data_IF_853076287337
#
_entry.id   IF_853076287337
#
_cell.length_a   1.000
_cell.length_b   1.000
_cell.length_c   1.000
_cell.angle_alpha   90.00
_cell.angle_beta   90.00
_cell.angle_gamma   90.00
#
_symmetry.space_group_name_H-M   'P 1'
#
loop_
_entity.id
_entity.type
_entity.pdbx_description
1 polymer ?
#
# COMPACT_ATOMS: atom_id res chain seq x y z
N UNK A 1 9.64 4.75 17.47
CA UNK A 1 9.23 5.73 16.27
C UNK A 1 7.63 5.41 16.00
N UNK A 2 6.57 6.28 15.98
CA UNK A 2 5.18 5.61 15.51
C UNK A 2 4.73 6.00 14.80
N UNK A 3 3.99 5.03 13.82
CA UNK A 3 3.00 5.35 12.82
C UNK A 3 1.56 6.65 13.01
N UNK A 4 1.75 7.90 12.69
CA UNK A 4 0.57 8.69 13.28
C UNK A 4 0.06 9.01 12.83
N UNK A 5 -0.28 9.06 11.29
CA UNK A 5 -1.15 8.97 10.24
C UNK A 5 -0.88 8.43 8.52
N UNK A 6 -2.41 8.09 8.32
CA UNK A 6 -2.52 7.22 7.22
C UNK A 6 -3.29 8.25 6.17
N UNK A 7 -2.66 8.34 4.85
CA UNK A 7 -3.20 9.15 3.87
C UNK A 7 -3.35 8.57 2.31
N UNK A 8 -4.76 8.66 1.86
CA UNK A 8 -4.62 8.04 0.43
C UNK A 8 -4.59 9.38 -0.79
N UNK A 9 -3.74 9.40 -1.45
CA UNK A 9 -3.35 10.36 -2.75
C UNK A 9 -3.98 9.03 -3.94
N UNK A 10 -4.21 10.26 -5.15
CA UNK A 10 -4.51 9.11 -6.62
C UNK A 10 -5.02 8.15 -6.34
N UNK A 11 -6.33 7.71 -6.18
CA UNK A 11 -7.44 6.73 -5.83
C UNK A 11 -8.12 6.41 -7.21
N UNK A 12 -7.89 5.22 -7.62
CA UNK A 12 -8.78 5.06 -8.73
C UNK A 12 -10.48 4.16 -7.92
N UNK A 13 -10.73 4.71 -7.44
CA UNK A 13 -12.34 4.37 -7.32
C UNK A 13 -12.77 3.39 -8.76
N UNK A 14 -13.47 2.69 -8.92
CA UNK A 14 -13.93 1.74 -10.11
C UNK A 14 -15.65 2.08 -9.65
N UNK A 15 -15.70 3.42 -10.16
CA UNK A 15 -17.50 3.67 -10.65
C UNK A 15 -17.44 2.42 -11.76
N UNK A 16 -18.97 1.48 -11.57
CA UNK A 16 -19.12 0.96 -12.49
C UNK A 16 -17.72 -0.18 -13.06
N UNK A 17 -18.64 -1.28 -12.36
CA UNK A 17 -18.68 -2.29 -12.75
C UNK A 17 -19.99 -3.34 -13.55
N UNK A 18 -20.65 -2.31 -14.67
CA UNK A 18 -21.05 -3.44 -15.82
C UNK A 18 -19.96 -4.19 -16.47
N UNK A 19 -20.09 -5.70 -16.05
CA UNK A 19 -19.17 -6.28 -16.47
C UNK A 19 -19.80 -7.25 -17.71
N UNK A 20 -19.16 -5.65 -18.62
CA UNK A 20 -19.44 -7.21 -20.42
C UNK A 20 -18.30 -7.73 -20.34
N UNK A 21 -18.36 -9.03 -20.56
CA UNK A 21 -17.69 -10.27 -20.89
C UNK A 21 -16.68 -9.98 -21.82
N UNK A 22 -15.63 -9.13 -22.22
CA UNK A 22 -14.59 -9.38 -23.12
C UNK A 22 -13.31 -9.96 -22.30
N UNK A 23 -12.60 -11.11 -22.46
CA UNK A 23 -11.13 -11.48 -22.40
C UNK A 23 -10.65 -11.19 -21.11
N UNK A 24 -10.71 -11.87 -20.50
CA UNK A 24 -9.83 -12.08 -19.25
C UNK A 24 -8.57 -12.18 -19.42
N UNK A 25 -7.89 -11.02 -19.88
CA UNK A 25 -6.18 -10.81 -19.82
C UNK A 25 -6.26 -11.76 -18.70
N UNK A 26 -5.22 -12.70 -18.43
CA UNK A 26 -4.96 -13.41 -17.27
C UNK A 26 -3.66 -13.11 -16.35
N UNK A 27 -2.95 -11.89 -16.72
CA UNK A 27 -2.60 -11.31 -15.48
C UNK A 27 -2.28 -10.04 -16.05
N UNK A 28 -3.48 -8.90 -15.25
CA UNK A 28 -3.80 -7.85 -15.22
C UNK A 28 -2.83 -6.99 -12.88
N UNK A 29 -2.16 -5.98 -13.25
CA UNK A 29 -1.50 -5.53 -12.25
C UNK A 29 -2.17 -4.28 -12.76
N UNK A 30 -2.74 -3.76 -11.81
CA UNK A 30 -3.75 -2.57 -11.34
C UNK A 30 -3.02 -1.53 -10.16
N UNK A 31 -2.92 -0.33 -10.06
CA UNK A 31 -2.67 0.44 -9.44
C UNK A 31 -3.79 1.06 -8.98
N UNK A 32 -4.06 0.86 -7.67
CA UNK A 32 -5.10 1.63 -7.03
C UNK A 32 -5.14 2.45 -6.37
N UNK A 33 -4.33 2.96 -5.27
CA UNK A 33 -4.25 4.04 -4.63
C UNK A 33 -3.32 4.21 -4.33
N UNK A 34 -2.27 5.79 -4.03
CA UNK A 34 -1.02 6.43 -3.49
C UNK A 34 -1.25 6.17 -2.03
N UNK A 35 -0.40 5.78 -0.95
CA UNK A 35 -0.85 5.73 0.24
C UNK A 35 0.15 6.63 0.08
N UNK A 36 0.36 7.38 1.81
CA UNK A 36 1.47 8.13 2.22
C UNK A 36 0.85 8.18 3.35
N UNK A 37 2.27 7.90 4.63
CA UNK A 37 2.29 7.53 6.20
C UNK A 37 2.93 8.73 6.75
N UNK A 38 2.40 8.95 7.25
CA UNK A 38 3.64 9.97 8.43
C UNK A 38 4.03 9.08 9.78
N UNK A 39 5.36 8.95 10.34
CA UNK A 39 6.35 8.76 11.41
C UNK A 39 6.64 10.07 12.43
N UNK A 40 6.10 9.77 14.00
CA UNK A 40 6.41 10.71 14.89
C UNK A 40 5.91 12.09 14.52
N UNK A 41 5.20 12.30 13.19
CA UNK A 41 3.99 13.38 12.79
C UNK A 41 5.45 14.23 12.19
N UNK A 42 6.71 13.81 12.25
CA UNK A 42 7.85 14.36 11.07
C UNK A 42 8.44 13.72 10.32
N UNK A 43 8.53 12.42 9.78
CA UNK A 43 8.76 11.64 8.88
C UNK A 43 7.76 11.32 7.82
N UNK A 44 7.83 11.60 6.28
CA UNK A 44 6.55 11.39 5.53
C UNK A 44 7.68 10.38 4.55
N UNK A 45 6.42 9.39 4.45
CA UNK A 45 6.64 8.00 3.63
C UNK A 45 5.96 8.31 2.20
N UNK A 46 6.37 8.44 1.26
CA UNK A 46 5.27 8.79 0.02
C UNK A 46 5.29 7.81 -0.99
N UNK A 47 4.49 7.60 -1.99
CA UNK A 47 4.76 6.50 -2.85
C UNK A 47 4.62 5.72 -2.83
N UNK A 48 4.19 4.92 -1.42
CA UNK A 48 3.77 3.91 -1.24
C UNK A 48 2.31 3.18 -1.96
N UNK A 49 2.25 1.95 -2.79
CA UNK A 49 1.24 2.18 -3.86
C UNK A 49 0.58 0.62 -3.54
N UNK A 50 -0.88 0.82 -3.34
CA UNK A 50 -1.91 -0.21 -3.34
C UNK A 50 -1.89 -0.68 -4.67
N UNK A 51 -2.37 -2.06 -4.76
CA UNK A 51 -2.55 -2.58 -5.97
C UNK A 51 -2.94 -3.78 -5.94
N UNK A 52 -3.62 -4.11 -7.00
CA UNK A 52 -4.49 -5.69 -7.35
C UNK A 52 -3.99 -6.24 -8.03
N UNK A 53 -3.86 -7.03 -7.82
CA UNK A 53 -3.24 -8.82 -8.82
C UNK A 53 -4.86 -9.67 -9.06
N UNK A 54 -5.11 -10.10 -10.24
CA UNK A 54 -6.00 -11.15 -10.81
C UNK A 54 -5.28 -12.13 -10.67
N UNK A 55 -5.63 -13.00 -10.22
CA UNK A 55 -5.25 -14.73 -10.07
C UNK A 55 -6.46 -15.67 -10.43
N UNK A 56 -6.61 -15.77 -11.60
CA UNK A 56 -8.28 -16.46 -12.05
C UNK A 56 -9.18 -15.45 -11.69
N UNK A 57 -9.91 -16.48 -11.11
CA UNK A 57 -11.21 -15.47 -10.31
C UNK A 57 -10.98 -14.57 -8.99
N UNK A 58 -9.47 -15.18 -8.15
CA UNK A 58 -9.61 -14.48 -6.74
C UNK A 58 -8.53 -13.39 -7.09
N UNK A 59 -8.55 -12.12 -6.28
CA UNK A 59 -8.32 -10.55 -7.00
C UNK A 59 -7.54 -10.75 -5.78
N UNK A 60 -6.09 -10.18 -5.63
CA UNK A 60 -5.22 -9.91 -4.38
C UNK A 60 -5.10 -8.51 -4.32
N UNK A 61 -5.74 -8.04 -2.88
CA UNK A 61 -4.87 -6.33 -3.06
C UNK A 61 -2.86 -6.70 -2.02
N UNK A 62 -2.32 -5.58 -2.80
CA UNK A 62 -0.96 -6.24 -1.86
C UNK A 62 -0.60 -4.18 -1.59
N UNK A 63 0.56 -4.51 -0.70
CA UNK A 63 1.19 -3.07 -0.77
C UNK A 63 2.92 -3.39 -1.11
N UNK A 64 2.76 -1.98 -2.00
CA UNK A 64 4.44 -1.82 -2.63
C UNK A 64 5.28 -0.66 -1.82
N UNK A 65 6.00 -0.70 -1.27
CA UNK A 65 7.01 0.21 -1.13
C UNK A 65 7.72 0.81 -2.30
N UNK A 66 7.93 2.31 -1.74
CA UNK A 66 9.41 2.26 -3.23
C UNK A 66 10.24 1.90 -2.98
N UNK A 67 10.89 1.34 -3.80
CA UNK A 67 11.94 1.05 -3.96
C UNK A 67 12.90 1.74 -5.64
N UNK A 68 14.09 1.86 -5.57
CA UNK A 68 15.24 1.96 -6.55
C UNK A 68 15.83 0.60 -7.13
N UNK A 69 16.18 0.96 -8.12
CA UNK A 69 16.95 -0.04 -8.75
C UNK A 69 18.53 0.16 -8.85
N UNK A 70 19.58 -0.49 -8.79
CA UNK A 70 20.42 -0.38 -8.92
C UNK A 70 21.40 -0.45 -10.49
N UNK A 71 22.87 -0.21 -11.18
CA UNK A 71 22.67 -1.11 -12.42
C UNK A 71 22.60 -2.23 -12.88
N UNK A 72 22.82 -3.19 -11.84
CA UNK A 72 21.98 -4.65 -11.79
C UNK A 72 21.15 -4.79 -12.00
N UNK A 73 19.95 -3.85 -12.00
CA UNK A 73 18.85 -4.18 -11.60
C UNK A 73 18.21 -4.63 -10.52
N UNK A 74 18.99 -4.67 -9.19
CA UNK A 74 19.03 -5.50 -7.93
C UNK A 74 17.93 -4.35 -7.47
N UNK A 75 16.71 -4.58 -6.74
CA UNK A 75 15.89 -3.81 -6.12
C UNK A 75 15.86 -3.63 -4.54
N UNK A 76 16.08 -2.23 -4.32
CA UNK A 76 16.45 -1.66 -2.77
C UNK A 76 15.40 -0.48 -2.15
N UNK A 77 14.58 -1.13 -1.27
CA UNK A 77 13.35 -0.46 -0.53
C UNK A 77 14.18 0.94 -0.18
N UNK A 78 13.51 2.04 -0.57
CA UNK A 78 14.12 3.88 -0.19
C UNK A 78 13.87 3.34 1.19
N UNK A 79 12.88 2.55 1.78
CA UNK A 79 12.96 2.71 3.52
C UNK A 79 13.44 1.46 4.10
N UNK A 80 14.00 1.62 4.84
CA UNK A 80 14.99 0.39 5.28
C UNK A 80 14.12 0.46 7.48
N UNK A 81 13.93 -0.87 7.50
CA UNK A 81 13.63 -1.14 8.53
C UNK A 81 14.58 -1.66 8.91
N UNK A 82 15.22 -1.53 10.31
CA UNK A 82 16.16 -2.15 11.40
C UNK A 82 15.67 -3.75 11.15
N UNK A 83 17.41 -4.38 11.57
CA UNK A 83 17.63 -5.91 11.15
C UNK A 83 16.70 -6.73 12.22
N UNK A 84 16.09 -6.12 13.49
CA UNK A 84 15.67 -6.76 14.28
C UNK A 84 13.69 -7.33 14.07
N UNK A 85 13.29 -8.26 13.15
CA UNK A 85 12.33 -8.47 12.64
C UNK A 85 11.37 -7.49 11.41
N UNK A 86 13.01 -7.19 10.51
CA UNK A 86 12.44 -6.11 9.26
C UNK A 86 11.39 -7.14 8.69
N UNK A 87 10.82 -8.48 8.69
CA UNK A 87 9.55 -8.97 7.77
C UNK A 87 8.32 -8.54 8.47
N UNK A 88 8.85 -8.92 10.10
CA UNK A 88 7.16 -8.83 10.64
C UNK A 88 6.88 -7.42 10.53
N UNK A 89 7.64 -6.16 11.00
CA UNK A 89 7.33 -5.00 10.80
C UNK A 89 6.72 -4.64 9.34
N UNK A 90 7.51 -4.59 8.83
CA UNK A 90 6.68 -4.39 7.06
C UNK A 90 5.30 -5.42 6.98
N UNK A 91 5.45 -6.50 7.19
CA UNK A 91 4.21 -6.87 7.00
C UNK A 91 2.64 -6.54 7.90
N UNK A 92 2.89 -5.84 9.55
CA UNK A 92 2.02 -5.43 9.90
C UNK A 92 1.86 -3.98 9.65
N UNK A 93 2.81 -2.98 8.55
CA UNK A 93 2.58 -1.97 8.32
C UNK A 93 1.76 -2.05 7.02
N UNK A 94 2.29 -2.83 6.04
CA UNK A 94 1.13 -3.50 5.09
C UNK A 94 0.05 -3.62 5.51
N UNK A 95 -0.55 -4.91 6.19
CA UNK A 95 -1.80 -4.77 6.98
C UNK A 95 -2.72 -3.73 7.36
N UNK A 96 -2.30 -2.86 8.20
CA UNK A 96 -2.44 -1.40 8.69
C UNK A 96 -3.14 -0.92 7.77
N UNK A 97 -1.93 -0.81 6.43
CA UNK A 97 -2.57 0.30 5.33
C UNK A 97 -3.40 -0.78 4.19
N UNK A 98 -3.27 -1.80 4.14
CA UNK A 98 -4.81 -2.54 3.57
C UNK A 98 -6.04 -2.30 4.46
N UNK A 99 -5.88 -2.09 5.79
CA UNK A 99 -7.07 -2.06 6.49
C UNK A 99 -7.66 -0.52 6.52
N UNK A 100 -6.87 0.15 6.52
CA UNK A 100 -6.86 1.99 6.27
C UNK A 100 -7.69 2.31 5.05
N UNK A 101 -7.10 1.60 3.90
CA UNK A 101 -7.73 1.55 2.55
C UNK A 101 -9.14 0.82 2.40
N UNK A 102 -9.48 -0.18 3.23
CA UNK A 102 -10.90 -0.39 3.56
C UNK A 102 -11.61 0.32 3.76
N UNK A 103 -11.30 0.90 4.86
CA UNK A 103 -11.95 1.86 6.06
C UNK A 103 -12.51 3.39 4.58
N UNK A 104 -11.43 3.59 3.89
CA UNK A 104 -11.17 4.53 3.35
C UNK A 104 -12.52 4.23 2.29
N UNK A 105 -12.26 3.25 1.16
CA UNK A 105 -13.68 2.80 0.24
C UNK A 105 -14.89 2.62 1.16
N UNK A 106 -15.04 2.46 2.09
CA UNK A 106 -16.69 2.14 2.21
C UNK A 106 -16.84 3.38 2.85
N UNK A 107 -16.06 3.87 3.43
CA UNK A 107 -16.46 5.60 4.47
C UNK A 107 -16.35 6.50 4.15
N UNK A 108 -15.09 6.52 2.64
CA UNK A 108 -14.77 8.05 2.42
C UNK A 108 -13.93 8.53 2.93
N UNK A 109 -13.43 8.10 4.26
CA UNK A 109 -12.67 9.11 5.15
C UNK A 109 -10.73 8.89 4.79
N UNK A 110 -10.48 10.10 4.21
CA UNK A 110 -8.96 10.38 3.55
C UNK A 110 -7.55 10.25 3.95
N UNK A 111 -8.33 10.54 5.65
CA UNK A 111 -6.81 10.91 6.55
C UNK A 111 -7.18 9.68 7.71
N UNK A 112 -6.62 9.11 8.37
CA UNK A 112 -6.80 8.20 9.28
C UNK A 112 -5.67 8.83 10.43
N UNK A 113 -6.00 9.24 11.70
CA UNK A 113 -4.98 9.35 12.60
C UNK A 113 -4.66 7.90 13.63
N UNK A 114 -3.64 7.46 13.50
CA UNK A 114 -3.06 6.11 13.89
C UNK A 114 -1.79 6.57 14.99
N UNK A 115 -1.98 5.25 15.57
CA UNK A 115 -1.16 5.40 16.48
C UNK A 115 -0.56 3.98 17.29
N UNK A 116 1.02 4.05 16.23
CA UNK A 116 1.28 2.22 16.24
C UNK A 116 2.88 2.83 16.01
N UNK A 117 3.51 2.10 17.37
CA UNK A 117 4.53 2.16 17.41
C UNK A 117 5.68 1.21 17.08
N UNK A 118 6.75 1.67 16.44
CA UNK A 118 7.23 0.66 16.00
C UNK A 118 8.82 1.12 16.30
N UNK A 119 9.33 -0.33 16.62
CA UNK A 119 10.60 -0.77 16.85
C UNK A 119 11.11 -0.94 16.19
N UNK A 120 11.94 0.41 15.98
CA UNK A 120 13.04 0.88 14.56
C UNK A 120 14.59 0.61 15.32
#
# INVERSE_FOLDING_TARGET
MKITNIFFDKIEINKDQKIESKIINKYQIKDLAWCILTLDEMLVLRRIKIRQQRLGDKTILFVLFPYWKDKNCYKYDYYYFTNINKSQIKNKVKNLILEKYHLFINNQENNFKVEMELKI
#
